data_IF_346515390919
#
_entry.id   IF_346515390919
#
_cell.length_a   1.000
_cell.length_b   1.000
_cell.length_c   1.000
_cell.angle_alpha   90.00
_cell.angle_beta   90.00
_cell.angle_gamma   90.00
#
_symmetry.space_group_name_H-M   'P 1'
#
loop_
_entity.id
_entity.type
_entity.pdbx_description
1 polymer ?
#
# COMPACT_ATOMS: atom_id res chain seq x y z
N UNK A 1 20.10 -21.31 9.99
CA UNK A 1 19.56 -20.37 10.17
C UNK A 1 18.51 -19.48 9.49
N UNK A 2 17.14 -19.56 9.81
CA UNK A 2 15.68 -19.71 9.46
C UNK A 2 15.90 -18.34 8.41
N UNK A 3 15.50 -18.74 7.26
CA UNK A 3 14.93 -17.61 5.99
C UNK A 3 13.91 -16.65 6.33
N UNK A 4 14.12 -16.31 7.95
CA UNK A 4 12.72 -15.31 8.32
C UNK A 4 12.92 -13.89 7.53
N UNK A 5 14.15 -13.11 7.14
CA UNK A 5 14.19 -11.44 7.23
C UNK A 5 13.36 -11.50 5.59
N UNK A 6 13.44 -12.09 4.52
CA UNK A 6 13.05 -12.56 3.47
C UNK A 6 11.62 -12.48 3.20
N UNK A 7 11.14 -13.79 4.39
CA UNK A 7 9.42 -13.53 4.79
C UNK A 7 9.28 -12.62 5.50
N UNK A 8 9.47 -12.17 6.51
CA UNK A 8 9.22 -11.08 7.02
C UNK A 8 8.88 -9.90 6.66
N UNK A 9 10.13 -9.53 5.47
CA UNK A 9 9.95 -8.67 4.22
C UNK A 9 9.05 -8.58 3.28
N UNK A 10 8.48 -10.08 2.95
CA UNK A 10 7.53 -9.88 2.22
C UNK A 10 6.29 -9.95 2.69
N UNK A 11 5.97 -10.06 3.89
CA UNK A 11 4.71 -9.93 4.84
C UNK A 11 4.44 -8.55 4.77
N UNK A 12 6.02 -7.77 5.43
CA UNK A 12 5.92 -6.23 5.51
C UNK A 12 5.36 -5.57 4.27
N UNK A 13 6.06 -5.97 2.79
CA UNK A 13 5.77 -5.21 1.74
C UNK A 13 4.41 -5.65 1.23
N UNK A 14 3.52 -6.33 1.71
CA UNK A 14 2.34 -7.20 1.07
C UNK A 14 1.54 -6.19 1.84
N UNK A 15 1.60 -5.85 2.98
CA UNK A 15 1.05 -5.36 4.05
C UNK A 15 0.76 -3.34 4.00
N UNK A 16 2.35 -2.90 3.46
CA UNK A 16 2.08 -1.76 2.74
C UNK A 16 1.35 -1.51 1.64
N UNK A 17 1.35 -2.69 0.52
CA UNK A 17 0.70 -2.63 -1.10
C UNK A 17 -0.51 -2.56 -0.34
N UNK A 18 -1.33 -3.08 0.53
CA UNK A 18 -2.51 -3.33 1.05
C UNK A 18 -3.27 -2.15 1.46
N UNK A 19 -2.35 -1.55 2.32
CA UNK A 19 -3.01 0.18 2.75
C UNK A 19 -2.53 0.72 1.82
N UNK A 20 -1.45 0.93 0.55
CA UNK A 20 -1.60 1.82 -0.32
C UNK A 20 -2.98 1.66 -1.43
N UNK A 21 -3.39 0.72 -1.34
CA UNK A 21 -4.29 0.14 -2.74
C UNK A 21 -5.99 0.95 -1.69
N UNK A 22 -5.65 0.09 -0.23
CA UNK A 22 -6.71 0.99 0.02
C UNK A 22 -7.21 2.29 0.22
N UNK A 23 -5.49 3.06 0.78
CA UNK A 23 -5.87 4.37 0.37
C UNK A 23 -6.34 5.05 -0.75
N UNK A 24 -5.87 4.04 -2.28
CA UNK A 24 -6.44 4.80 -3.04
C UNK A 24 -7.96 4.76 -3.59
N UNK A 25 -8.46 3.43 -2.97
CA UNK A 25 -9.71 3.07 -3.24
C UNK A 25 -10.61 4.73 -2.51
N UNK A 26 -9.90 4.82 -1.50
CA UNK A 26 -10.77 5.49 -0.57
C UNK A 26 -10.73 6.86 -1.20
N UNK A 27 -9.67 7.40 -1.43
CA UNK A 27 -9.65 9.07 -2.20
C UNK A 27 -9.87 8.95 -3.33
N UNK A 28 -10.50 7.94 -4.42
CA UNK A 28 -11.08 7.83 -5.55
C UNK A 28 -12.84 7.89 -5.06
N UNK A 29 -12.63 7.24 -4.18
CA UNK A 29 -14.60 7.59 -3.58
C UNK A 29 -14.71 8.47 -3.31
N UNK A 30 -14.00 9.46 -1.91
CA UNK A 30 -14.54 10.34 -1.46
C UNK A 30 -14.36 11.44 -2.53
N UNK A 31 -13.33 11.39 -3.28
CA UNK A 31 -12.59 12.82 -3.69
C UNK A 31 -12.45 12.68 -5.34
N UNK A 32 -12.77 12.11 -5.86
CA UNK A 32 -12.68 11.48 -7.68
C UNK A 32 -11.68 11.48 -7.71
N UNK A 33 -10.44 11.75 -7.45
CA UNK A 33 -8.76 11.71 -8.04
C UNK A 33 -8.39 10.62 -7.26
N UNK A 34 -7.39 9.89 -7.72
CA UNK A 34 -6.51 9.08 -7.23
C UNK A 34 -5.69 9.63 -6.34
N UNK A 35 -5.14 10.66 -6.64
CA UNK A 35 -3.77 11.52 -6.21
C UNK A 35 -4.31 12.90 -6.84
N UNK A 36 -4.54 14.22 -6.14
CA UNK A 36 -4.78 14.96 -6.12
C UNK A 36 -3.81 15.49 -6.79
N UNK A 37 -3.53 16.20 -7.68
CA UNK A 37 -2.03 16.81 -8.60
C UNK A 37 -1.08 17.00 -7.61
N UNK A 38 0.23 16.60 -7.63
CA UNK A 38 1.35 16.99 -7.18
C UNK A 38 1.91 18.21 -8.58
N UNK A 39 1.78 19.47 -7.60
CA UNK A 39 1.69 20.69 -8.16
C UNK A 39 3.31 20.79 -7.90
#
# INVERSE_FOLDING_TARGET
MNNNYWTIAERTNGRLAMIGLFALIINYGFFGWIIPGIY
#
